data_IF_025968506745
#
_entry.id   IF_025968506745
#
_cell.length_a   1.000
_cell.length_b   1.000
_cell.length_c   1.000
_cell.angle_alpha   90.00
_cell.angle_beta   90.00
_cell.angle_gamma   90.00
#
_symmetry.space_group_name_H-M   'P 1'
#
loop_
_entity.id
_entity.type
_entity.pdbx_description
1 polymer ?
#
# COMPACT_ATOMS: atom_id res chain seq x y z
N UNK A 1 -12.65 6.76 -7.96
CA UNK A 1 -12.97 7.83 -7.25
C UNK A 1 -14.48 8.34 -8.18
N UNK A 2 -14.78 8.61 -9.43
CA UNK A 2 -15.40 9.47 -10.33
C UNK A 2 -16.66 8.36 -10.06
N UNK A 3 -16.26 6.99 -10.66
CA UNK A 3 -17.32 6.24 -10.72
C UNK A 3 -18.77 5.89 -9.01
N UNK A 4 -17.57 5.96 -7.83
CA UNK A 4 -18.34 6.45 -6.75
C UNK A 4 -19.22 7.69 -6.72
N UNK A 5 -18.72 8.81 -6.79
CA UNK A 5 -19.63 9.66 -6.98
C UNK A 5 -20.62 9.68 -7.94
N UNK A 6 -20.35 8.98 -8.97
CA UNK A 6 -21.63 8.93 -10.13
C UNK A 6 -22.50 7.70 -9.35
N UNK A 7 -22.85 6.90 -8.56
CA UNK A 7 -23.51 5.66 -8.13
C UNK A 7 -23.64 5.73 -6.89
N UNK A 8 -23.03 6.68 -5.50
CA UNK A 8 -23.23 6.95 -4.66
C UNK A 8 -23.73 8.49 -4.23
N UNK A 9 -25.00 8.71 -3.86
CA UNK A 9 -25.44 9.95 -3.11
C UNK A 9 -25.22 10.60 -1.91
N UNK A 10 -23.74 10.08 -1.85
CA UNK A 10 -22.70 11.20 -0.88
C UNK A 10 -22.09 12.21 -1.42
N UNK A 11 -22.68 13.22 -1.11
CA UNK A 11 -22.75 14.48 -1.10
C UNK A 11 -21.28 14.51 -0.62
N UNK A 12 -20.23 14.90 -0.94
CA UNK A 12 -19.04 15.42 -0.67
C UNK A 12 -18.64 16.24 0.59
N UNK A 13 -19.00 16.10 1.59
CA UNK A 13 -18.18 17.53 2.96
C UNK A 13 -17.57 17.31 3.31
N UNK A 14 -16.63 18.54 2.64
CA UNK A 14 -15.37 18.57 3.19
C UNK A 14 -15.46 18.83 4.76
N UNK A 15 -15.01 17.81 5.17
CA UNK A 15 -15.24 17.58 6.65
C UNK A 15 -13.54 17.64 6.90
N UNK A 16 -13.32 18.27 8.66
CA UNK A 16 -12.00 17.83 9.22
C UNK A 16 -10.96 16.67 9.03
N UNK A 17 -11.74 15.37 8.76
CA UNK A 17 -11.13 14.50 8.71
C UNK A 17 -10.58 14.18 7.20
N UNK A 18 -10.22 15.35 6.64
CA UNK A 18 -9.63 15.02 5.38
C UNK A 18 -8.12 15.43 5.69
N UNK A 19 -7.73 16.16 6.63
CA UNK A 19 -6.71 16.57 7.03
C UNK A 19 -5.70 15.04 8.13
N UNK A 20 -6.64 14.15 8.11
CA UNK A 20 -5.93 12.64 8.93
C UNK A 20 -5.49 11.95 7.42
N UNK A 21 -5.65 12.28 6.10
CA UNK A 21 -5.89 11.35 5.14
C UNK A 21 -3.73 11.77 5.12
N UNK A 22 -3.46 12.35 5.88
CA UNK A 22 -1.85 12.70 6.05
C UNK A 22 -1.26 11.24 6.44
N UNK A 23 -1.61 10.84 7.35
CA UNK A 23 -1.41 8.97 7.89
C UNK A 23 -1.22 8.33 7.34
N UNK A 24 -2.38 7.87 6.32
CA UNK A 24 -1.94 6.99 5.29
C UNK A 24 -1.23 7.21 4.14
N UNK A 25 -0.75 8.70 3.74
CA UNK A 25 0.26 8.97 3.25
C UNK A 25 1.43 8.52 3.59
N UNK A 26 1.31 9.23 4.66
CA UNK A 26 2.84 8.95 5.22
C UNK A 26 3.23 7.56 5.10
N UNK A 27 2.32 6.60 6.10
CA UNK A 27 3.07 5.41 6.10
C UNK A 27 2.82 4.70 4.48
N UNK A 28 2.55 4.69 3.63
CA UNK A 28 2.89 4.40 1.85
C UNK A 28 4.25 4.91 1.51
N UNK A 29 4.47 6.43 1.93
CA UNK A 29 5.61 6.88 1.84
C UNK A 29 6.87 6.21 2.99
N UNK A 30 6.57 5.53 3.87
CA UNK A 30 7.24 4.62 4.47
C UNK A 30 7.92 3.03 3.69
N UNK A 31 6.64 2.60 3.67
CA UNK A 31 6.38 1.55 2.58
C UNK A 31 7.60 1.20 1.35
N UNK A 32 7.12 2.74 0.35
CA UNK A 32 8.08 2.91 -0.34
C UNK A 32 9.17 2.90 -0.63
N UNK A 33 9.67 3.79 0.24
CA UNK A 33 10.95 3.69 1.09
C UNK A 33 11.92 2.87 1.16
N UNK A 34 11.00 1.97 2.01
CA UNK A 34 11.60 0.39 2.25
C UNK A 34 11.62 -0.59 1.45
N UNK A 35 10.63 -0.50 0.46
CA UNK A 35 10.78 -1.70 -0.69
C UNK A 35 11.89 -1.28 -1.98
N UNK A 36 11.79 -0.02 -1.89
CA UNK A 36 12.79 0.65 -2.92
C UNK A 36 13.98 0.30 -2.77
N UNK A 37 14.39 0.36 -1.44
CA UNK A 37 15.53 0.38 -1.15
C UNK A 37 16.21 -1.04 -1.35
N UNK A 38 15.16 -2.21 -1.21
CA UNK A 38 15.09 -3.43 -1.47
C UNK A 38 16.13 -3.25 -2.68
N UNK A 39 14.89 -2.92 -3.80
CA UNK A 39 14.84 -3.03 -5.40
C UNK A 39 16.17 -2.14 -5.99
N UNK A 40 16.65 -1.21 -5.55
CA UNK A 40 17.31 -0.84 -6.11
C UNK A 40 19.02 -1.31 -5.72
N UNK A 41 18.98 -2.35 -4.55
CA UNK A 41 19.65 -3.22 -4.13
C UNK A 41 19.73 -4.32 -5.31
N UNK A 42 18.56 -4.93 -5.38
CA UNK A 42 18.54 -5.72 -6.52
C UNK A 42 19.11 -5.44 -8.06
N UNK A 43 18.83 -4.51 -8.46
CA UNK A 43 18.87 -3.76 -9.71
C UNK A 43 20.06 -3.83 -10.24
N UNK A 44 21.17 -3.35 -8.95
CA UNK A 44 22.41 -3.41 -9.46
C UNK A 44 22.88 -4.71 -9.77
N UNK A 45 22.46 -5.93 -9.16
CA UNK A 45 22.61 -7.45 -9.72
C UNK A 45 22.02 -7.34 -10.67
N UNK A 46 21.00 -7.37 -10.99
CA UNK A 46 20.13 -8.03 -11.93
C UNK A 46 19.21 -6.38 -12.24
N UNK A 47 19.58 -6.25 -13.68
CA UNK A 47 18.78 -5.28 -14.57
C UNK A 47 17.53 -5.41 -15.24
N UNK A 48 17.07 -6.51 -15.34
CA UNK A 48 15.81 -7.36 -15.55
C UNK A 48 15.02 -7.20 -13.99
N UNK A 49 15.30 -6.80 -12.95
CA UNK A 49 14.40 -6.57 -11.93
C UNK A 49 13.35 -5.28 -12.34
N UNK A 50 14.07 -4.21 -12.76
CA UNK A 50 13.31 -3.22 -13.50
C UNK A 50 11.42 -3.78 -13.97
N UNK A 51 12.00 -4.43 -14.97
CA UNK A 51 10.75 -4.74 -15.88
C UNK A 51 9.32 -5.84 -14.91
N UNK A 52 10.63 -6.53 -14.19
CA UNK A 52 9.45 -7.60 -13.91
C UNK A 52 9.01 -6.88 -12.34
N UNK A 53 9.32 -5.75 -11.96
CA UNK A 53 8.98 -4.92 -10.84
C UNK A 53 7.28 -4.24 -11.53
N UNK A 54 7.92 -3.61 -12.39
CA UNK A 54 6.71 -2.91 -12.99
C UNK A 54 5.23 -4.05 -13.39
N UNK A 55 5.51 -5.11 -13.99
CA UNK A 55 4.13 -6.28 -14.14
C UNK A 55 3.55 -6.88 -12.83
N UNK A 56 4.76 -6.59 -11.09
CA UNK A 56 4.02 -7.18 -10.72
C UNK A 56 3.57 -5.75 -9.60
N UNK A 57 3.47 -4.85 -9.73
CA UNK A 57 2.89 -3.32 -9.12
C UNK A 57 1.34 -3.26 -10.17
N UNK A 58 1.57 -3.42 -11.86
CA UNK A 58 0.23 -4.14 -12.47
C UNK A 58 -0.53 -4.94 -11.33
N UNK A 59 0.28 -6.05 -11.41
CA UNK A 59 -0.91 -7.55 -10.40
C UNK A 59 -1.27 -7.06 -8.75
N UNK A 60 -0.56 -5.79 -8.36
CA UNK A 60 -0.96 -6.02 -6.97
C UNK A 60 -2.17 -4.81 -7.20
N UNK A 61 -2.08 -3.93 -8.36
CA UNK A 61 -3.13 -2.76 -8.57
C UNK A 61 -4.35 -3.58 -8.10
N UNK A 62 -4.34 -4.19 -9.75
CA UNK A 62 -5.53 -5.50 -9.53
C UNK A 62 -6.11 -6.25 -8.41
N UNK A 63 -5.12 -6.85 -7.58
CA UNK A 63 -5.19 -7.47 -6.37
C UNK A 63 -5.84 -6.51 -5.17
N UNK A 64 -5.79 -5.45 -5.37
CA UNK A 64 -5.90 -4.22 -4.29
C UNK A 64 -7.39 -3.48 -4.35
N UNK A 65 -8.32 -4.03 -4.01
CA UNK A 65 -9.73 -3.43 -3.87
C UNK A 65 -9.78 -2.04 -3.80
N UNK A 66 -9.43 -1.49 -5.15
CA UNK A 66 -9.73 -0.10 -5.11
C UNK A 66 -11.07 0.55 -5.64
N UNK A 67 -11.57 -0.24 -6.65
CA UNK A 67 -12.93 0.16 -6.83
C UNK A 67 -14.11 -0.58 -6.62
N UNK A 68 -13.84 -1.38 -5.67
CA UNK A 68 -15.12 -1.98 -4.86
C UNK A 68 -14.80 -2.41 -3.45
N UNK A 69 -15.87 -2.57 -2.53
CA UNK A 69 -15.90 -2.59 -1.44
C UNK A 69 -15.95 -3.99 -1.16
N UNK A 70 -15.03 -4.56 -0.29
CA UNK A 70 -14.97 -5.66 0.05
C UNK A 70 -16.28 -7.19 1.00
N UNK A 71 -17.12 -5.63 1.56
CA UNK A 71 -18.31 -5.97 2.40
C UNK A 71 -19.69 -6.05 0.90
N UNK A 72 -19.49 -5.43 -0.15
CA UNK A 72 -20.31 -5.35 -1.22
C UNK A 72 -20.20 -6.57 -2.09
N UNK A 73 -18.67 -7.25 -1.69
CA UNK A 73 -18.18 -8.70 -2.28
C UNK A 73 -18.54 -9.98 -1.98
N UNK A 74 -19.90 -10.29 -1.46
CA UNK A 74 -20.29 -11.28 -1.21
C UNK A 74 -19.47 -12.99 -1.05
N UNK A 75 -18.54 -12.65 -0.99
CA UNK A 75 -17.03 -13.11 -1.43
C UNK A 75 -17.52 -14.61 -0.15
N UNK A 76 -18.10 -15.87 -0.77
CA UNK A 76 -17.78 -17.61 -0.07
C UNK A 76 -17.06 -17.96 0.17
N UNK A 77 -15.91 -17.54 -0.42
CA UNK A 77 -14.71 -18.09 -0.01
C UNK A 77 -13.68 -17.44 0.74
N UNK A 78 -13.74 -17.61 2.62
CA UNK A 78 -13.18 -16.99 3.30
C UNK A 78 -11.15 -17.04 3.15
N UNK A 79 -10.90 -17.68 1.97
CA UNK A 79 -9.42 -17.66 1.96
C UNK A 79 -8.98 -16.46 1.03
N UNK A 80 -9.95 -16.00 0.19
CA UNK A 80 -9.76 -14.93 -0.53
C UNK A 80 -9.82 -13.41 0.11
N UNK A 81 -10.59 -13.54 1.28
CA UNK A 81 -10.91 -12.48 2.45
C UNK A 81 -9.93 -12.17 3.10
N UNK A 82 -8.89 -13.11 3.13
CA UNK A 82 -7.88 -12.96 4.25
C UNK A 82 -7.23 -12.87 3.50
N UNK A 83 -6.79 -13.06 1.91
CA UNK A 83 -5.65 -12.77 1.06
C UNK A 83 -5.56 -11.30 0.86
N UNK A 84 -6.47 -10.98 0.90
CA UNK A 84 -7.26 -9.34 0.95
C UNK A 84 -6.50 -8.84 1.63
N UNK A 85 -7.08 -9.24 2.75
CA UNK A 85 -6.79 -8.33 4.57
C UNK A 85 -5.58 -8.13 4.70
N UNK A 86 -4.64 -9.20 4.00
CA UNK A 86 -3.18 -9.65 4.22
C UNK A 86 -2.46 -8.50 3.91
N UNK A 87 -2.88 -8.20 2.84
CA UNK A 87 -2.41 -7.14 1.94
C UNK A 87 -2.25 -5.43 2.49
N UNK A 88 -1.21 -5.49 3.07
CA UNK A 88 -1.16 -3.40 3.94
C UNK A 88 -1.20 -2.55 3.00
N UNK A 89 -1.59 -2.46 1.25
CA UNK A 89 -1.74 -1.27 0.93
C UNK A 89 -3.27 -1.54 0.53
N UNK A 90 -4.13 -3.08 0.88
CA UNK A 90 -4.68 -2.75 1.15
C UNK A 90 -5.69 -1.94 2.01
N UNK A 91 -4.62 -1.99 3.23
CA UNK A 91 -5.34 -1.30 4.88
C UNK A 91 -5.17 0.66 4.53
N UNK A 92 -4.07 0.60 3.46
CA UNK A 92 -4.06 2.05 3.29
C UNK A 92 -4.78 2.84 2.32
N UNK A 93 -5.33 1.90 1.56
CA UNK A 93 -6.77 2.17 0.58
C UNK A 93 -8.16 2.61 1.73
N UNK A 94 -8.13 1.78 2.16
CA UNK A 94 -9.22 1.73 3.28
C UNK A 94 -9.70 2.67 4.06
N UNK A 95 -8.23 3.41 4.46
CA UNK A 95 -8.16 4.36 5.62
C UNK A 95 -8.12 5.89 4.82
N UNK A 96 -7.57 6.16 3.40
CA UNK A 96 -8.09 6.62 2.67
C UNK A 96 -9.17 7.06 2.14
N UNK A 97 -10.55 5.94 2.32
CA UNK A 97 -11.50 5.74 1.69
C UNK A 97 -12.35 6.27 2.92
N UNK A 98 -12.26 6.24 4.17
CA UNK A 98 -12.70 6.11 5.61
C UNK A 98 -12.26 8.05 5.45
N UNK A 99 -11.50 8.40 5.54
CA UNK A 99 -11.31 9.74 5.64
C UNK A 99 -11.48 10.18 4.27
N UNK A 100 -11.76 10.37 3.27
CA UNK A 100 -11.78 11.02 1.84
C UNK A 100 -13.06 11.07 1.82
N UNK A 101 -13.91 10.08 1.57
CA UNK A 101 -15.01 9.55 1.04
C UNK A 101 -16.17 9.44 2.05
N UNK A 102 -15.70 8.67 3.16
CA UNK A 102 -16.71 8.79 3.58
C UNK A 102 -17.28 9.91 4.94
N UNK A 103 -15.93 10.70 5.33
CA UNK A 103 -15.42 11.41 6.56
C UNK A 103 -15.84 11.01 7.77
N UNK A 104 -15.78 9.85 8.00
CA UNK A 104 -15.26 8.59 9.32
C UNK A 104 -13.69 8.74 9.96
N UNK A 105 -13.82 8.47 11.36
CA UNK A 105 -12.91 8.13 11.94
C UNK A 105 -11.89 7.13 10.78
N UNK A 106 -10.68 6.47 10.75
CA UNK A 106 -9.91 5.43 10.27
C UNK A 106 -10.11 4.40 11.01
N UNK A 107 -10.04 3.40 11.07
CA UNK A 107 -9.88 2.01 11.97
C UNK A 107 -8.61 1.82 12.93
N UNK A 108 -8.72 1.72 14.10
CA UNK A 108 -7.17 1.72 14.37
C UNK A 108 -6.52 0.49 14.28
N UNK A 109 -7.15 -0.62 13.73
CA UNK A 109 -6.25 -1.93 13.29
C UNK A 109 -5.72 -1.73 11.77
N UNK A 110 -5.89 -0.99 11.29
CA UNK A 110 -5.74 -0.66 9.62
C UNK A 110 -4.87 0.38 9.94
N UNK A 111 -4.51 1.09 10.70
CA UNK A 111 -3.20 1.85 11.23
C UNK A 111 -2.22 1.05 11.63
N UNK A 112 -2.29 0.19 12.56
CA UNK A 112 -1.25 -0.18 13.23
C UNK A 112 -0.84 -1.48 12.09
N UNK A 113 -1.62 -2.24 11.71
CA UNK A 113 -1.24 -3.51 10.57
C UNK A 113 -0.13 -2.50 9.67
N UNK A 114 -0.55 -1.86 8.42
CA UNK A 114 -0.14 -1.05 7.85
C UNK A 114 1.18 -0.16 8.14
N UNK A 115 0.74 0.55 9.49
CA UNK A 115 2.20 1.31 10.08
C UNK A 115 3.12 0.20 10.86
N UNK A 116 3.45 -0.94 11.45
CA UNK A 116 4.11 -2.32 11.54
C UNK A 116 4.98 -2.86 10.72
N UNK A 117 4.05 -3.04 9.43
CA UNK A 117 3.74 -3.48 8.18
C UNK A 117 4.84 -2.96 7.30
N UNK A 118 4.76 -1.26 7.16
CA UNK A 118 5.82 -0.58 6.67
C UNK A 118 6.64 -0.20 7.55
N UNK A 119 7.31 -0.43 8.47
CA UNK A 119 8.12 -0.21 9.39
C UNK A 119 9.15 -1.10 8.96
N UNK A 120 8.26 -2.68 9.40
CA UNK A 120 9.55 -4.03 9.15
C UNK A 120 10.20 -3.75 7.79
N UNK A 121 9.22 -3.28 6.63
CA UNK A 121 10.11 -3.36 5.45
C UNK A 121 11.43 -2.71 5.35
N UNK A 122 10.95 -1.22 5.82
CA UNK A 122 11.67 -0.15 6.19
C UNK A 122 13.06 -1.26 6.69
N UNK A 123 12.92 -1.38 7.99
CA UNK A 123 13.98 -1.93 8.09
C UNK A 123 14.71 -2.86 7.69
N UNK A 124 14.31 -3.87 6.87
CA UNK A 124 14.55 -5.04 6.08
C UNK A 124 15.11 -4.46 5.03
N UNK A 125 14.68 -3.19 3.83
CA UNK A 125 15.30 -2.62 3.35
C UNK A 125 16.85 -2.21 3.90
N UNK A 126 16.48 -1.31 4.67
CA UNK A 126 17.86 -0.51 5.12
C UNK A 126 18.85 -1.36 5.37
N UNK A 127 18.54 -2.96 6.13
CA UNK A 127 19.71 -3.74 6.59
C UNK A 127 20.18 -4.69 4.81
N UNK A 128 19.35 -4.67 4.16
CA UNK A 128 20.06 -5.49 3.18
C UNK A 128 20.90 -4.31 2.10
N UNK A 129 20.69 -3.24 2.12
CA UNK A 129 20.99 -2.36 1.37
C UNK A 129 22.21 -2.12 2.12
N UNK A 130 22.52 -1.73 3.54
CA UNK A 130 23.78 -1.76 3.96
C UNK A 130 25.14 -2.87 4.36
N UNK A 131 24.15 -3.97 3.85
CA UNK A 131 25.05 -5.25 3.87
C UNK A 131 25.58 -5.14 2.37
N UNK A 132 25.01 -5.03 1.42
CA UNK A 132 25.10 -5.38 0.01
C UNK A 132 26.35 -3.62 -0.62
N UNK A 133 26.07 -2.50 0.49
CA UNK A 133 26.74 -1.21 -0.10
C UNK A 133 28.08 -1.67 -0.42
N UNK A 134 29.13 -2.60 0.22
CA UNK A 134 30.64 -3.02 -0.72
C UNK A 134 30.55 -3.75 -1.83
N UNK A 135 29.57 -4.05 -2.03
CA UNK A 135 29.49 -5.50 -3.22
C UNK A 135 29.19 -4.73 -4.48
N UNK A 136 28.72 -3.19 -4.19
CA UNK A 136 28.14 -2.21 -5.74
C UNK A 136 29.48 -2.11 -5.94
N UNK A 137 30.28 -1.39 -5.74
CA UNK A 137 31.68 -1.34 -6.46
C UNK A 137 32.21 -1.95 -7.47
N UNK A 138 31.98 -3.40 -7.57
CA UNK A 138 32.69 -4.53 -8.17
C UNK A 138 32.10 -4.99 -9.54
N UNK A 139 30.21 -4.13 -9.41
CA UNK A 139 29.19 -4.29 -10.71
C UNK A 139 28.89 -3.28 -11.35
N UNK A 140 29.54 -1.97 -11.10
CA UNK A 140 29.29 -0.73 -11.91
C UNK A 140 30.58 -0.89 -12.72
#
# INVERSE_FOLDING_TARGET
>A
MAYYLIFTDTAMRLTPYILLSFVPILILFVLCVGVGMILCTMEVFFKDVEYMYEVFCMLLFYATPIFYNVETLHITNRYAQYALMANPLYSIVSMFRDCVLFGRAMNPNHIIYSAVFSIAMLLIGVLVFYKKQDDFILHI
#
